data_IF_837059983997
#
_entry.id   IF_837059983997
#
_cell.length_a   1.000
_cell.length_b   1.000
_cell.length_c   1.000
_cell.angle_alpha   90.00
_cell.angle_beta   90.00
_cell.angle_gamma   90.00
#
_symmetry.space_group_name_H-M   'P 1'
#
loop_
_entity.id
_entity.type
_entity.pdbx_description
1 polymer ?
#
# COMPACT_ATOMS: atom_id res chain seq x y z
N UNK A 1 21.48 5.45 -5.85
CA UNK A 1 20.57 4.61 -6.48
C UNK A 1 20.95 4.64 -8.03
N UNK A 2 20.48 3.33 -8.56
CA UNK A 2 21.10 3.63 -9.88
C UNK A 2 20.41 4.01 -11.53
N UNK A 3 21.14 4.64 -12.12
CA UNK A 3 20.23 5.38 -13.22
C UNK A 3 18.48 4.94 -13.38
N UNK A 4 17.52 5.99 -13.42
CA UNK A 4 16.78 5.69 -13.89
C UNK A 4 16.04 4.41 -12.73
N UNK A 5 16.62 4.28 -11.93
CA UNK A 5 16.26 3.88 -10.43
C UNK A 5 15.04 4.51 -10.10
N UNK A 6 14.19 4.18 -9.85
CA UNK A 6 12.58 4.91 -8.53
C UNK A 6 12.08 4.04 -7.67
N UNK A 7 11.48 4.71 -6.76
CA UNK A 7 11.18 4.08 -5.70
C UNK A 7 9.54 4.08 -6.39
N UNK A 8 9.32 2.51 -6.15
CA UNK A 8 7.95 2.35 -6.76
C UNK A 8 6.47 2.26 -5.28
N UNK A 9 7.08 2.10 -4.12
CA UNK A 9 6.29 2.08 -3.32
C UNK A 9 7.46 2.20 -1.97
N UNK A 10 6.77 2.36 -0.71
CA UNK A 10 7.11 2.92 0.55
C UNK A 10 6.31 2.32 1.67
N UNK A 11 6.77 1.31 2.88
CA UNK A 11 6.40 1.71 4.03
C UNK A 11 6.55 1.35 5.33
N UNK A 12 6.60 1.59 6.59
CA UNK A 12 7.06 1.47 7.83
C UNK A 12 6.63 -0.14 7.88
N UNK A 13 8.09 -0.50 8.33
CA UNK A 13 8.67 -1.92 9.13
C UNK A 13 7.95 -1.90 10.44
N UNK A 14 7.65 -2.34 11.28
CA UNK A 14 7.72 -2.72 12.70
C UNK A 14 8.01 -3.63 13.00
N UNK A 15 9.23 -3.93 13.85
CA UNK A 15 9.60 -5.02 14.41
C UNK A 15 9.54 -4.94 16.21
N UNK A 16 9.13 -6.20 16.26
CA UNK A 16 8.11 -6.64 17.67
C UNK A 16 9.76 -6.38 18.85
N UNK A 17 10.81 -6.14 18.76
CA UNK A 17 11.80 -6.58 19.75
C UNK A 17 12.84 -5.35 20.56
N UNK A 18 12.84 -3.85 19.71
CA UNK A 18 13.55 -2.80 20.64
C UNK A 18 13.34 -2.23 19.90
N UNK A 19 12.59 -1.47 18.68
CA UNK A 19 12.72 -0.46 18.08
C UNK A 19 10.97 -0.11 18.01
N UNK A 20 10.60 0.85 18.61
CA UNK A 20 9.52 1.17 18.83
C UNK A 20 9.44 2.30 17.71
N UNK A 21 10.22 3.08 16.83
CA UNK A 21 9.65 3.35 15.82
C UNK A 21 9.73 3.41 14.39
N UNK A 22 9.84 2.32 14.14
CA UNK A 22 10.05 1.88 12.68
C UNK A 22 10.78 2.30 11.75
N UNK A 23 11.00 1.68 10.53
CA UNK A 23 12.08 1.77 9.82
C UNK A 23 11.27 2.39 8.22
N UNK A 24 11.12 3.16 7.31
CA UNK A 24 10.67 3.52 6.38
C UNK A 24 11.25 2.51 5.41
N UNK A 25 10.99 1.53 4.62
CA UNK A 25 11.28 1.13 3.70
C UNK A 25 10.99 1.45 2.50
N UNK A 26 11.88 1.31 1.32
CA UNK A 26 11.29 1.57 -0.14
C UNK A 26 11.61 0.72 -0.89
N UNK A 27 10.89 0.01 -1.79
CA UNK A 27 11.49 -0.76 -3.18
C UNK A 27 11.38 0.10 -4.55
N UNK A 28 12.16 -0.46 -5.16
CA UNK A 28 12.24 0.38 -6.57
C UNK A 28 11.85 -0.69 -7.89
N UNK A 29 11.75 0.10 -8.79
CA UNK A 29 11.36 -0.27 -9.81
C UNK A 29 12.38 -1.29 -10.67
N UNK A 30 13.56 -1.62 -10.50
CA UNK A 30 15.05 -2.01 -10.16
C UNK A 30 14.68 -3.48 -9.26
N UNK A 31 13.63 -3.52 -8.49
CA UNK A 31 13.96 -4.31 -7.42
C UNK A 31 14.68 -4.25 -6.12
N UNK A 32 15.48 -3.57 -5.96
CA UNK A 32 15.85 -2.91 -4.84
C UNK A 32 15.85 -2.35 -3.74
N UNK A 33 16.00 -2.93 -2.27
CA UNK A 33 15.10 -2.45 -1.23
C UNK A 33 16.04 -1.82 -0.67
N UNK A 34 15.57 -0.24 -0.06
CA UNK A 34 16.37 0.46 0.63
C UNK A 34 15.25 0.97 1.87
N UNK A 35 16.29 1.43 3.22
CA UNK A 35 15.81 2.01 4.35
C UNK A 35 16.20 3.50 4.11
N UNK A 36 14.93 4.35 4.20
CA UNK A 36 15.09 5.70 4.36
C UNK A 36 14.68 6.33 5.30
N UNK A 37 15.84 7.57 5.76
CA UNK A 37 16.18 8.38 6.62
C UNK A 37 14.72 9.27 6.77
N UNK A 38 14.30 9.36 7.50
CA UNK A 38 12.92 10.25 7.31
C UNK A 38 13.40 11.38 7.49
N UNK A 39 13.91 11.92 8.38
CA UNK A 39 14.72 13.19 8.87
C UNK A 39 15.51 13.84 7.62
N UNK A 40 16.50 12.89 7.15
CA UNK A 40 17.15 13.50 5.56
C UNK A 40 17.12 13.12 4.30
N UNK A 41 15.44 12.13 4.60
CA UNK A 41 15.55 11.60 2.87
C UNK A 41 16.73 10.68 2.65
N UNK A 42 17.64 10.01 2.96
CA UNK A 42 19.20 9.63 2.78
C UNK A 42 18.30 7.98 2.55
N UNK A 43 18.57 7.14 1.11
CA UNK A 43 18.14 5.87 1.09
C UNK A 43 19.48 5.27 1.30
N UNK A 44 19.51 4.02 2.08
CA UNK A 44 20.40 2.82 2.32
C UNK A 44 20.16 1.71 1.44
N UNK A 45 20.65 1.15 0.28
CA UNK A 45 20.62 -0.11 -0.18
C UNK A 45 20.58 -1.21 0.78
N UNK A 46 19.88 -2.45 1.00
CA UNK A 46 19.78 -3.18 2.07
C UNK A 46 20.04 -4.84 1.44
N UNK A 47 19.35 -4.49 -0.23
CA UNK A 47 19.41 -5.84 -0.62
C UNK A 47 18.55 -6.11 -2.06
N UNK A 48 18.78 -6.52 -2.84
CA UNK A 48 18.01 -6.81 -4.08
C UNK A 48 17.12 -8.32 -4.06
N UNK A 49 15.83 -7.80 -4.48
CA UNK A 49 14.88 -8.83 -4.98
C UNK A 49 15.16 -10.37 -5.54
N UNK A 50 15.16 -11.48 -4.84
CA UNK A 50 15.73 -12.72 -6.06
C UNK A 50 14.36 -13.62 -5.57
N UNK A 51 14.34 -14.87 -6.13
CA UNK A 51 13.53 -15.82 -6.05
C UNK A 51 13.86 -16.50 -4.71
N UNK A 52 13.00 -17.05 -3.53
CA UNK A 52 13.07 -17.93 -2.48
C UNK A 52 13.22 -19.45 -2.96
N UNK A 53 13.66 -20.09 -2.64
CA UNK A 53 13.80 -21.82 -2.75
C UNK A 53 11.77 -21.95 -3.02
N UNK A 54 11.99 -22.58 -4.62
CA UNK A 54 11.15 -23.14 -4.41
C UNK A 54 9.95 -22.00 -5.20
N UNK A 55 10.27 -20.34 -5.29
CA UNK A 55 9.63 -19.62 -5.97
C UNK A 55 9.60 -19.46 -7.28
N UNK A 56 8.54 -19.24 -8.30
CA UNK A 56 8.76 -19.05 -9.48
C UNK A 56 8.86 -17.37 -10.00
N UNK A 57 9.10 -16.68 -8.62
CA UNK A 57 9.50 -15.14 -9.28
C UNK A 57 10.73 -15.08 -9.82
N UNK A 58 10.62 -14.60 -10.97
CA UNK A 58 11.50 -13.95 -11.65
C UNK A 58 11.94 -12.33 -11.74
N UNK A 59 10.83 -11.40 -11.96
CA UNK A 59 10.88 -9.97 -12.23
C UNK A 59 10.26 -9.29 -11.22
N UNK A 60 10.17 -7.88 -11.36
CA UNK A 60 8.44 -7.55 -10.84
C UNK A 60 7.88 -7.11 -12.73
N UNK A 61 6.48 -7.57 -12.65
CA UNK A 61 5.68 -7.30 -13.46
C UNK A 61 4.71 -6.25 -12.90
N UNK A 62 4.81 -5.86 -14.28
CA UNK A 62 3.77 -4.11 -13.97
C UNK A 62 4.23 -2.27 -13.79
N UNK A 63 3.30 -1.80 -14.05
CA UNK A 63 3.88 -0.32 -13.97
C UNK A 63 3.21 0.55 -12.62
N UNK A 64 2.51 -0.32 -12.31
CA UNK A 64 1.73 0.22 -10.83
C UNK A 64 1.79 -0.71 -9.60
N UNK A 65 2.08 -0.71 -8.64
CA UNK A 65 2.51 -1.40 -7.41
C UNK A 65 1.70 -0.85 -6.48
N UNK A 66 1.28 -1.82 -5.37
CA UNK A 66 0.99 -1.62 -3.85
C UNK A 66 1.83 -2.14 -3.25
N UNK A 67 2.37 -1.34 -2.30
CA UNK A 67 3.62 -2.05 -1.27
C UNK A 67 3.04 -1.84 0.16
N UNK A 68 3.13 -2.90 0.79
CA UNK A 68 2.67 -2.65 2.77
C UNK A 68 2.86 -3.77 2.75
N UNK A 69 3.80 -4.03 4.42
CA UNK A 69 3.94 -4.45 5.49
C UNK A 69 2.63 -5.37 5.95
N UNK A 70 2.94 -6.73 5.96
CA UNK A 70 2.41 -7.50 6.73
C UNK A 70 3.12 -7.84 8.46
N UNK A 71 2.31 -6.85 9.19
CA UNK A 71 3.21 -6.94 10.81
C UNK A 71 3.04 -7.54 11.58
N UNK A 72 2.48 -8.89 11.02
CA UNK A 72 2.56 -10.18 11.86
C UNK A 72 3.52 -11.41 11.33
N UNK A 73 3.70 -11.29 10.17
CA UNK A 73 3.92 -12.26 9.06
C UNK A 73 5.51 -11.66 9.11
N UNK A 74 5.54 -9.93 9.22
CA UNK A 74 6.80 -9.52 8.68
C UNK A 74 7.47 -9.86 7.79
N UNK A 75 7.09 -9.66 6.29
CA UNK A 75 6.94 -9.39 4.89
C UNK A 75 5.94 -8.59 4.20
N UNK A 76 7.12 -8.22 3.46
CA UNK A 76 6.38 -7.10 2.75
C UNK A 76 5.54 -7.76 1.44
N UNK A 77 4.46 -7.54 1.03
CA UNK A 77 3.58 -7.50 0.30
C UNK A 77 3.65 -6.36 -0.59
N UNK A 78 4.21 -7.40 -2.13
CA UNK A 78 3.91 -6.14 -3.02
C UNK A 78 2.99 -6.93 -4.44
N UNK A 79 2.09 -5.75 -4.70
CA UNK A 79 0.99 -6.26 -5.51
C UNK A 79 1.11 -5.78 -6.95
N UNK A 80 0.69 -5.97 -8.22
CA UNK A 80 1.03 -5.09 -9.35
C UNK A 80 -0.33 -5.00 -10.17
N UNK A 81 -0.32 -3.67 -11.02
CA UNK A 81 -1.56 -3.79 -11.86
C UNK A 81 -1.96 -4.79 -12.75
N UNK A 82 -1.18 -5.62 -12.94
CA UNK A 82 -0.69 -7.06 -13.99
C UNK A 82 -1.54 -8.19 -12.92
N UNK A 83 -1.45 -8.03 -11.32
CA UNK A 83 -2.17 -8.97 -10.68
C UNK A 83 -0.74 -10.07 -10.27
N UNK A 84 0.12 -9.73 -10.51
CA UNK A 84 1.14 -10.16 -9.44
C UNK A 84 1.49 -10.29 -8.30
N UNK A 85 1.08 -11.27 -7.48
CA UNK A 85 0.86 -11.06 -5.61
C UNK A 85 2.65 -11.76 -5.22
N UNK A 86 3.72 -11.39 -4.96
CA UNK A 86 4.30 -11.32 -3.80
C UNK A 86 4.61 -10.72 -2.45
N UNK A 87 5.28 -11.86 -1.93
CA UNK A 87 5.58 -11.99 -0.29
C UNK A 87 7.37 -11.80 0.04
N UNK A 88 7.79 -10.64 0.16
CA UNK A 88 9.58 -10.60 0.20
C UNK A 88 10.02 -10.72 1.91
N UNK A 89 11.33 -11.12 1.87
CA UNK A 89 11.92 -11.23 3.17
C UNK A 89 12.84 -10.23 2.81
N UNK A 90 12.25 -8.97 3.57
CA UNK A 90 13.47 -7.37 3.38
C UNK A 90 14.99 -7.13 3.43
N UNK A 91 14.81 -8.51 4.61
CA UNK A 91 16.35 -8.69 5.24
C UNK A 91 17.17 -9.66 3.96
N UNK A 92 16.68 -10.34 3.22
CA UNK A 92 17.72 -10.92 2.29
C UNK A 92 17.36 -11.12 0.91
N UNK A 93 16.03 -10.37 0.71
CA UNK A 93 15.77 -10.25 -0.77
C UNK A 93 14.90 -11.59 -1.05
N UNK A 94 14.82 -12.76 -0.36
CA UNK A 94 14.19 -13.51 -0.59
C UNK A 94 12.34 -13.20 -0.81
N UNK A 95 11.52 -13.63 -2.54
CA UNK A 95 10.95 -13.41 -2.91
C UNK A 95 9.90 -14.81 -3.01
N UNK A 96 8.84 -14.72 -2.53
CA UNK A 96 8.02 -15.65 -2.84
C UNK A 96 6.43 -15.02 -4.01
N UNK A 97 6.19 -15.48 -4.87
CA UNK A 97 5.81 -15.48 -5.91
C UNK A 97 4.32 -16.02 -5.56
N UNK A 98 3.18 -15.83 -4.92
CA UNK A 98 1.61 -16.12 -4.50
C UNK A 98 1.28 -16.25 -5.94
N UNK A 99 -0.23 -17.01 -5.20
CA UNK A 99 -1.11 -17.09 -6.23
C UNK A 99 -1.37 -15.26 -6.80
N UNK A 100 -1.27 -15.47 -8.64
CA UNK A 100 -1.94 -14.11 -8.97
C UNK A 100 -3.20 -13.62 -8.15
N UNK A 101 -3.54 -12.18 -8.66
CA UNK A 101 -5.14 -12.06 -7.98
C UNK A 101 -5.78 -12.00 -8.96
N UNK A 102 -7.41 -12.49 -8.38
CA UNK A 102 -8.67 -13.14 -8.84
C UNK A 102 -9.81 -12.80 -8.18
N UNK A 103 -10.80 -13.26 -8.33
CA UNK A 103 -11.79 -12.78 -7.39
C UNK A 103 -12.78 -11.81 -8.39
N UNK A 104 -12.60 -11.14 -8.95
CA UNK A 104 -13.07 -9.90 -9.54
C UNK A 104 -12.33 -10.07 -10.74
N UNK A 105 -13.12 -9.83 -11.69
CA UNK A 105 -12.79 -9.81 -13.19
C UNK A 105 -12.07 -8.55 -13.55
N UNK A 106 -10.67 -8.58 -14.07
CA UNK A 106 -10.24 -7.15 -14.74
C UNK A 106 -9.66 -6.63 -13.87
N UNK A 107 -9.67 -6.82 -12.48
CA UNK A 107 -9.32 -6.17 -11.13
C UNK A 107 -7.60 -5.69 -11.30
N UNK A 108 -7.74 -4.38 -11.22
CA UNK A 108 -5.86 -3.65 -11.07
C UNK A 108 -5.60 -2.87 -9.83
N UNK A 109 -5.14 -3.67 -8.97
CA UNK A 109 -4.84 -3.36 -7.44
C UNK A 109 -3.90 -2.46 -7.91
N UNK A 110 -3.57 -1.00 -7.78
CA UNK A 110 -3.17 0.08 -7.40
C UNK A 110 -2.28 0.95 -6.15
N UNK A 111 -2.91 -0.04 -5.09
CA UNK A 111 -2.59 0.22 -4.02
C UNK A 111 -2.63 -0.55 -2.84
N UNK A 112 -2.58 -0.80 -1.60
CA UNK A 112 -3.13 -2.15 -0.68
C UNK A 112 -2.25 -1.43 0.57
N UNK A 113 -3.31 -1.70 2.09
CA UNK A 113 -2.73 -1.60 3.25
C UNK A 113 -2.73 -2.95 4.30
N UNK A 114 -2.58 -3.60 4.93
CA UNK A 114 -2.81 -4.45 6.00
C UNK A 114 -3.05 -3.41 7.77
N UNK A 115 -4.11 -4.12 8.19
CA UNK A 115 -4.42 -3.28 9.42
C UNK A 115 -3.03 -4.48 10.56
N UNK A 116 -3.85 -3.07 11.74
CA UNK A 116 -2.82 -3.88 12.60
C UNK A 116 -1.51 -3.51 12.86
N UNK A 117 -0.85 -2.54 11.92
CA UNK A 117 0.18 -1.97 12.26
C UNK A 117 0.67 -1.00 12.90
N UNK A 118 1.17 -2.01 14.25
CA UNK A 118 1.84 -1.01 15.44
C UNK A 118 3.22 -1.84 15.71
N UNK A 119 3.95 -0.70 16.57
CA UNK A 119 5.17 -0.97 16.96
C UNK A 119 5.57 -2.10 17.54
N UNK A 120 4.49 -2.97 18.44
CA UNK A 120 4.50 -4.18 19.12
C UNK A 120 3.34 -4.44 18.73
N UNK A 121 3.31 -6.05 17.55
CA UNK A 121 2.32 -6.44 17.12
C UNK A 121 1.83 -7.88 18.41
N UNK A 122 0.51 -7.53 18.12
CA UNK A 122 0.26 -8.72 19.09
C UNK A 122 -0.53 -9.72 18.60
N UNK A 123 1.02 -10.80 18.37
CA UNK A 123 1.48 -11.64 18.10
C UNK A 123 0.23 -12.74 17.40
N UNK A 124 -1.69 -12.03 17.98
CA UNK A 124 -2.82 -13.52 17.73
C UNK A 124 -3.93 -12.07 17.29
N UNK A 125 -3.72 -11.03 16.88
CA UNK A 125 -4.43 -10.47 15.91
C UNK A 125 -4.49 -10.83 14.38
N UNK A 126 -5.36 -11.45 13.89
CA UNK A 126 -5.09 -11.60 12.61
C UNK A 126 -5.40 -9.91 11.68
N UNK A 127 -4.19 -10.16 10.60
CA UNK A 127 -4.36 -8.86 10.18
C UNK A 127 -5.08 -9.21 8.83
N UNK A 128 -5.87 -8.04 8.66
CA UNK A 128 -6.91 -8.28 7.36
C UNK A 128 -6.15 -7.26 5.82
N UNK A 129 -6.12 -8.08 4.71
CA UNK A 129 -5.74 -7.19 3.56
C UNK A 129 -6.27 -6.30 2.66
N UNK A 130 -6.91 -4.94 2.70
CA UNK A 130 -7.46 -3.99 1.74
C UNK A 130 -6.74 -3.56 0.84
N UNK A 131 -7.19 -3.76 -0.51
CA UNK A 131 -6.65 -2.50 -2.04
C UNK A 131 -7.93 -1.96 -2.19
N UNK A 132 -7.10 -1.05 -3.27
CA UNK A 132 -7.87 -0.38 -4.26
C UNK A 132 -7.81 -0.82 -5.47
N UNK A 133 -8.79 -0.75 -6.60
CA UNK A 133 -9.06 -1.54 -7.71
C UNK A 133 -9.45 -0.35 -8.42
N UNK A 134 -8.87 -0.34 -9.44
CA UNK A 134 -9.00 0.86 -10.78
C UNK A 134 -9.43 0.50 -11.52
N UNK A 135 -9.82 -0.53 -12.17
CA UNK A 135 -10.87 -0.64 -12.83
C UNK A 135 -12.28 -0.93 -12.19
N UNK A 136 -12.43 -1.45 -11.19
CA UNK A 136 -13.88 -1.44 -10.35
C UNK A 136 -14.21 -0.37 -9.64
N UNK A 137 -13.19 0.70 -9.52
CA UNK A 137 -13.33 2.10 -8.67
C UNK A 137 -13.58 1.38 -6.88
N UNK A 138 -13.41 0.68 -6.48
CA UNK A 138 -13.62 -0.32 -5.25
C UNK A 138 -12.58 -0.08 -4.62
N UNK A 139 -12.94 -0.60 -3.08
CA UNK A 139 -12.53 -1.21 -1.91
C UNK A 139 -12.17 -2.45 -1.77
N UNK A 140 -11.59 -3.05 -2.18
CA UNK A 140 -11.65 -4.63 -2.34
C UNK A 140 -11.04 -5.33 -0.82
N UNK A 141 -11.28 -6.40 -0.04
CA UNK A 141 -10.50 -7.54 0.81
C UNK A 141 -10.05 -8.77 0.59
N UNK A 142 -8.22 -8.67 0.18
CA UNK A 142 -8.00 -10.05 -0.23
C UNK A 142 -7.85 -11.39 0.63
N UNK A 143 -8.61 -12.04 0.56
CA UNK A 143 -8.92 -13.01 1.50
C UNK A 143 -9.14 -14.33 1.23
N UNK A 144 -7.62 -15.28 1.05
CA UNK A 144 -7.14 -15.32 1.56
C UNK A 144 -5.82 -14.88 0.81
N UNK A 145 -4.70 -13.99 1.37
CA UNK A 145 -4.00 -12.69 0.76
C UNK A 145 -2.86 -13.45 0.10
N UNK A 146 -2.47 -14.89 0.05
CA UNK A 146 -1.91 -16.00 -0.60
C UNK A 146 -2.13 -16.17 -1.36
N UNK A 147 -3.56 -16.39 -1.69
CA UNK A 147 -4.53 -16.62 -2.53
C UNK A 147 -4.81 -15.69 -4.14
N UNK A 148 -4.60 -14.43 -3.29
CA UNK A 148 -4.59 -13.22 -4.25
C UNK A 148 -6.02 -13.38 -5.08
N UNK A 149 -7.36 -13.91 -3.09
CA UNK A 149 -8.57 -13.80 -3.87
C UNK A 149 -9.17 -11.96 -3.41
N UNK A 150 -9.69 -11.66 -4.39
CA UNK A 150 -10.41 -10.19 -4.14
C UNK A 150 -12.00 -10.59 -3.83
N UNK A 151 -12.85 -9.69 -2.67
CA UNK A 151 -13.67 -9.75 -1.84
C UNK A 151 -13.85 -8.42 -2.29
N UNK A 152 -15.41 -8.02 -3.05
CA UNK A 152 -15.88 -6.69 -2.99
C UNK A 152 -16.42 -6.29 -1.48
N UNK A 153 -16.07 -4.74 -1.28
CA UNK A 153 -16.42 -4.17 0.22
C UNK A 153 -16.97 -3.23 -0.29
N UNK A 154 -16.89 -2.35 -0.89
CA UNK A 154 -17.86 -1.29 -1.73
C UNK A 154 -16.98 -0.28 -2.62
N UNK A 155 -18.50 0.38 -3.30
CA UNK A 155 -17.52 1.21 -4.19
C UNK A 155 -16.62 2.73 -3.84
N UNK A 156 -15.72 2.90 -4.08
CA UNK A 156 -14.92 4.18 -3.68
C UNK A 156 -15.46 5.65 -3.97
N UNK A 157 -16.08 5.77 -4.79
CA UNK A 157 -17.01 6.93 -5.59
C UNK A 157 -16.29 8.28 -6.15
N UNK A 158 -14.45 7.60 -6.22
CA UNK A 158 -13.56 8.09 -6.61
C UNK A 158 -12.85 7.72 -8.09
N UNK A 159 -12.89 8.24 -8.95
CA UNK A 159 -11.33 7.39 -9.86
C UNK A 159 -10.17 7.46 -9.31
N UNK A 160 -9.64 6.44 -9.29
CA UNK A 160 -8.35 5.86 -8.95
C UNK A 160 -7.47 6.51 -10.43
N UNK A 161 -6.62 6.72 -9.75
CA UNK A 161 -5.02 6.84 -11.16
C UNK A 161 -3.83 5.64 -11.29
N UNK A 162 -3.23 5.46 -12.15
CA UNK A 162 -2.23 4.36 -12.21
C UNK A 162 -1.32 4.59 -10.99
N UNK A 163 -1.09 5.82 -9.87
CA UNK A 163 -0.37 5.87 -8.88
C UNK A 163 -1.18 6.58 -8.09
N UNK A 164 -1.25 5.59 -7.16
CA UNK A 164 -2.33 5.44 -5.46
C UNK A 164 -1.26 5.01 -4.55
N UNK A 165 -1.49 6.01 -3.32
CA UNK A 165 -0.91 5.08 -1.64
C UNK A 165 -2.06 4.88 -1.11
N UNK A 166 -1.67 3.87 0.05
CA UNK A 166 -2.91 3.35 0.32
C UNK A 166 -1.86 2.74 1.89
N UNK A 167 -2.52 3.74 3.10
CA UNK A 167 -2.05 2.66 4.00
C UNK A 167 -3.34 3.39 5.17
N UNK A 168 -3.24 2.28 6.97
CA UNK A 168 -3.81 2.04 7.96
C UNK A 168 -3.02 1.82 8.77
N UNK A 169 -3.24 3.24 9.65
CA UNK A 169 -2.66 3.68 10.44
C UNK A 169 -2.79 2.38 12.07
N UNK A 170 -1.93 2.07 12.63
CA UNK A 170 -2.39 0.85 13.52
C UNK A 170 -2.90 1.85 14.32
N UNK A 171 -3.24 0.95 15.79
CA UNK A 171 -4.09 0.83 16.70
C UNK A 171 -5.45 0.80 16.80
N UNK A 172 -6.35 1.15 16.56
CA UNK A 172 -7.97 0.36 16.18
C UNK A 172 -8.10 0.68 15.36
N UNK A 173 -6.94 1.06 13.66
CA UNK A 173 -7.60 1.07 12.90
C UNK A 173 -8.11 1.73 12.42
N UNK A 174 -8.73 2.69 12.73
CA UNK A 174 -10.04 3.79 12.42
C UNK A 174 -9.07 5.35 11.85
N UNK A 175 -7.78 5.05 10.96
CA UNK A 175 -7.54 6.04 10.14
C UNK A 175 -6.63 5.11 8.94
N UNK A 176 -7.44 4.93 8.10
CA UNK A 176 -7.13 4.68 6.53
C UNK A 176 -7.43 5.85 6.16
N UNK A 177 -5.96 5.86 5.11
CA UNK A 177 -5.49 7.09 3.87
C UNK A 177 -5.12 6.80 2.39
N UNK A 178 -5.57 7.21 1.51
CA UNK A 178 -5.46 7.02 0.48
C UNK A 178 -5.30 8.73 -0.11
N UNK A 179 -4.02 8.28 -0.99
CA UNK A 179 -3.33 9.34 -1.74
C UNK A 179 -3.86 8.98 -3.17
N UNK A 180 -4.50 9.69 -4.31
CA UNK A 180 -4.77 9.30 -5.50
C UNK A 180 -4.73 10.75 -6.34
N UNK A 181 -3.83 10.08 -7.16
CA UNK A 181 -3.05 11.28 -8.38
C UNK A 181 -4.59 10.96 -9.50
N UNK A 182 -4.90 12.31 -10.02
CA UNK A 182 -5.43 11.83 -11.08
C UNK A 182 -4.94 11.45 -12.60
N UNK A 183 -5.17 11.44 -13.27
CA UNK A 183 -4.86 11.31 -14.84
C UNK A 183 -3.83 12.54 -14.82
N UNK A 184 -3.95 14.09 -14.77
CA UNK A 184 -4.15 15.45 -14.46
C UNK A 184 -3.87 15.72 -13.23
N UNK A 185 -3.25 16.41 -12.72
CA UNK A 185 -3.22 17.66 -11.43
C UNK A 185 -2.46 16.75 -10.12
N UNK A 186 -2.83 17.37 -8.86
CA UNK A 186 -2.63 16.91 -7.71
C UNK A 186 -3.11 16.12 -7.32
N UNK A 187 -2.14 15.58 -6.45
CA UNK A 187 -2.72 13.99 -5.28
C UNK A 187 -3.63 14.67 -4.63
N UNK A 188 -4.62 13.98 -4.11
CA UNK A 188 -5.69 14.18 -3.35
C UNK A 188 -5.67 12.81 -1.80
N UNK A 189 -5.60 13.55 -0.90
CA UNK A 189 -5.81 12.35 0.41
C UNK A 189 -7.35 12.62 0.80
N UNK A 190 -7.77 11.22 0.98
CA UNK A 190 -8.97 10.52 1.28
C UNK A 190 -8.57 10.17 2.31
N UNK A 191 -9.67 10.08 3.14
CA UNK A 191 -10.16 8.67 3.81
C UNK A 191 -10.92 7.40 3.60
N UNK A 192 -10.25 6.28 3.88
CA UNK A 192 -10.94 5.14 3.21
C UNK A 192 -12.13 4.46 4.52
N UNK A 193 -13.30 4.28 4.75
CA UNK A 193 -13.83 3.42 5.22
C UNK A 193 -13.84 1.78 4.99
N UNK A 194 -13.09 1.38 5.80
CA UNK A 194 -12.74 -0.36 5.52
C UNK A 194 -14.23 -1.03 6.61
N UNK A 195 -15.19 -0.08 6.85
CA UNK A 195 -16.24 -1.70 7.38
C UNK A 195 -16.58 -2.22 6.21
N UNK A 196 -16.28 -3.17 6.39
CA UNK A 196 -16.82 -4.72 5.84
C UNK A 196 -18.47 -4.71 5.51
N UNK A 197 -19.69 -4.01 5.74
CA UNK A 197 -21.05 -4.44 5.55
C UNK A 197 -20.96 -3.80 3.83
N UNK A 198 -21.33 -4.64 2.95
CA UNK A 198 -21.67 -4.40 2.05
C UNK A 198 -22.99 -4.23 1.81
N UNK A 199 -23.98 -3.99 2.74
CA UNK A 199 -25.36 -3.36 2.45
C UNK A 199 -24.55 -1.90 2.46
N UNK A 200 -23.87 -1.24 3.07
CA UNK A 200 -23.35 0.47 2.94
C UNK A 200 -23.69 0.79 1.53
N UNK A 201 -23.96 1.65 1.12
CA UNK A 201 -24.23 2.19 -0.77
C UNK A 201 -23.31 3.22 -0.37
N UNK A 202 -23.11 4.34 0.60
CA UNK A 202 -22.48 5.10 0.42
C UNK A 202 -20.95 4.95 0.06
N UNK A 203 -19.97 6.12 -0.60
CA UNK A 203 -18.97 6.32 -1.06
C UNK A 203 -18.25 5.89 0.27
N UNK A 204 -16.88 5.07 -0.18
CA UNK A 204 -15.69 4.56 0.68
C UNK A 204 -15.10 5.53 0.62
N UNK A 205 -14.39 6.29 0.23
CA UNK A 205 -13.38 7.24 0.03
C UNK A 205 -13.90 8.77 0.62
N UNK A 206 -13.80 9.50 1.12
CA UNK A 206 -14.25 10.90 1.59
C UNK A 206 -12.98 11.48 1.45
N UNK A 207 -12.82 13.15 1.04
CA UNK A 207 -11.55 13.86 1.15
C UNK A 207 -11.27 13.88 2.57
N UNK A 208 -9.80 13.72 3.08
CA UNK A 208 -9.17 13.45 3.92
C UNK A 208 -9.57 14.44 5.22
N UNK A 209 -9.41 16.32 4.79
CA UNK A 209 -9.50 16.98 5.39
C UNK A 209 -10.78 17.71 5.18
N UNK A 210 -11.91 18.59 6.25
CA UNK A 210 -12.67 19.23 6.31
C UNK A 210 -12.64 20.49 7.46
N UNK A 211 -13.11 21.19 6.90
CA UNK A 211 -12.89 23.05 7.45
C UNK A 211 -14.79 23.02 8.11
N UNK A 212 -15.16 23.56 9.07
CA UNK A 212 -15.74 23.46 10.19
C UNK A 212 -17.40 22.58 9.46
N UNK A 213 -16.46 20.94 9.63
CA UNK A 213 -17.28 19.59 9.84
C UNK A 213 -17.36 19.76 7.99
N UNK A 214 -17.36 20.92 6.78
CA UNK A 214 -16.94 20.41 5.72
C UNK A 214 -16.09 19.75 4.41
N UNK A 215 -16.52 18.95 3.83
CA UNK A 215 -15.57 18.45 3.00
C UNK A 215 -14.33 19.20 2.14
N UNK A 216 -13.24 19.69 2.21
CA UNK A 216 -12.27 20.55 1.66
C UNK A 216 -11.24 19.85 0.37
N UNK A 217 -11.49 20.01 -0.58
CA UNK A 217 -10.64 19.51 -1.41
C UNK A 217 -9.14 20.18 -1.46
N UNK A 218 -9.68 21.82 -1.50
CA UNK A 218 -8.20 22.58 -1.36
C UNK A 218 -7.38 22.05 -0.17
N UNK A 219 -7.98 22.11 0.64
CA UNK A 219 -7.13 21.66 2.30
C UNK A 219 -6.52 19.86 1.70
N UNK A 220 -7.39 19.29 1.55
CA UNK A 220 -7.09 17.49 0.96
C UNK A 220 -5.74 17.25 -0.14
N UNK A 221 -5.45 18.09 -1.06
CA UNK A 221 -4.69 18.36 -2.23
C UNK A 221 -3.50 18.64 -1.76
N UNK A 222 -2.73 17.21 -2.19
CA UNK A 222 -0.86 17.26 -1.73
C UNK A 222 -0.49 18.25 -3.03
N UNK A 223 0.70 19.21 -2.64
CA UNK A 223 1.03 19.40 -3.68
C UNK A 223 0.51 20.62 -4.26
N UNK A 224 1.17 21.23 -5.22
CA UNK A 224 0.77 22.16 -6.31
C UNK A 224 0.13 21.63 -7.76
N UNK A 225 -0.11 22.36 -8.66
CA UNK A 225 -0.98 21.34 -9.79
C UNK A 225 0.16 21.14 -10.91
N UNK A 226 1.25 20.91 -10.14
CA UNK A 226 2.62 20.26 -11.10
C UNK A 226 2.85 19.03 -10.78
N UNK A 227 3.85 18.18 -11.34
CA UNK A 227 4.37 16.93 -11.24
C UNK A 227 5.19 17.05 -9.98
N UNK A 228 6.18 16.25 -9.29
CA UNK A 228 5.40 14.76 -8.88
C UNK A 228 4.24 14.65 -8.24
N UNK A 229 3.48 13.66 -8.74
CA UNK A 229 2.42 12.51 -8.12
C UNK A 229 3.18 12.17 -6.94
N UNK A 230 2.11 12.26 -5.68
CA UNK A 230 2.28 11.41 -4.99
C UNK A 230 2.36 9.48 -5.29
N UNK A 231 3.08 8.85 -5.58
CA UNK A 231 2.78 7.69 -5.72
C UNK A 231 2.63 6.48 -5.00
N UNK A 232 2.93 7.02 -3.59
CA UNK A 232 2.33 6.21 -2.37
C UNK A 232 2.57 6.66 -0.86
N UNK A 233 1.85 6.19 0.25
CA UNK A 233 2.24 6.87 1.34
C UNK A 233 1.87 6.19 2.60
N UNK A 234 2.60 6.07 3.71
CA UNK A 234 3.26 5.15 4.23
C UNK A 234 2.69 6.34 6.11
N UNK A 235 2.17 5.49 6.82
CA UNK A 235 1.60 6.14 8.24
C UNK A 235 2.43 5.97 9.73
N UNK A 236 3.36 6.50 10.16
CA UNK A 236 3.79 5.93 11.39
C UNK A 236 2.89 7.42 12.75
N UNK A 237 2.47 6.28 13.55
CA UNK A 237 1.92 6.36 14.30
C UNK A 237 3.23 6.33 15.78
N UNK A 238 3.15 7.54 16.40
CA UNK A 238 4.21 7.70 17.59
C UNK A 238 3.60 7.45 18.84
#
# INVERSE_FOLDING_TARGET
MLVDEKFIGIDYRFRTSTDNSGKLYGLTNKGNLYTINTDTGLASLITALKPATGSTFTNLDGTSFAVDFNPTADRLRVISNTGQNLRINVDTGDTIKDGDINGISEAKVTAAAYTNSFATPIAMLATELFDLDQTGKTLTKQNPPNAGTLNLIGNLGINLGIDNGFDIAGGDNGLALATVAGETGPSVLYRVDLNSDTTITTPRARLAISVDGTPNLAASTIGANTTPQVIDLAILLK
#
